data_IF_680322223783
#
_entry.id   IF_680322223783
#
_cell.length_a   1.000
_cell.length_b   1.000
_cell.length_c   1.000
_cell.angle_alpha   90.00
_cell.angle_beta   90.00
_cell.angle_gamma   90.00
#
_symmetry.space_group_name_H-M   'P 1'
#
loop_
_entity.id
_entity.type
_entity.pdbx_description
1 polymer ?
#
# COMPACT_ATOMS: atom_id res chain seq x y z
N UNK A 1 -36.31 22.11 56.01
CA UNK A 1 -36.82 22.17 54.54
C UNK A 1 -35.15 22.50 54.18
N UNK A 2 -34.95 23.64 54.85
CA UNK A 2 -33.14 24.06 54.24
C UNK A 2 -32.07 23.13 54.00
N UNK A 3 -32.33 22.17 55.10
CA UNK A 3 -31.25 21.41 54.85
C UNK A 3 -31.53 20.19 53.92
N UNK A 4 -32.94 19.76 53.17
CA UNK A 4 -33.16 18.84 51.92
C UNK A 4 -32.88 19.72 51.09
N UNK A 5 -33.29 21.34 50.93
CA UNK A 5 -32.95 21.96 49.55
C UNK A 5 -31.48 21.91 49.82
N UNK A 6 -30.66 21.80 50.57
CA UNK A 6 -29.12 22.57 50.26
C UNK A 6 -28.86 20.91 49.78
N UNK A 7 -29.04 19.63 50.41
CA UNK A 7 -29.05 18.17 49.62
C UNK A 7 -28.98 17.87 48.46
N UNK A 8 -30.16 18.53 47.94
CA UNK A 8 -31.05 18.36 46.92
C UNK A 8 -30.07 19.09 46.17
N UNK A 9 -29.58 20.61 46.45
CA UNK A 9 -28.77 21.56 45.11
C UNK A 9 -27.10 20.49 45.44
N UNK A 10 -26.55 20.19 46.27
CA UNK A 10 -25.29 19.32 46.11
C UNK A 10 -25.48 18.81 45.16
N UNK A 11 -26.35 17.63 45.49
CA UNK A 11 -26.48 16.42 44.74
C UNK A 11 -26.76 16.54 43.00
N UNK A 12 -27.69 17.86 42.46
CA UNK A 12 -27.77 18.02 41.23
C UNK A 12 -26.62 18.54 40.53
N UNK A 13 -26.03 19.39 41.25
CA UNK A 13 -24.76 20.53 41.19
C UNK A 13 -24.01 19.19 40.59
N UNK A 14 -23.32 17.66 41.50
CA UNK A 14 -22.69 16.57 41.55
C UNK A 14 -23.09 15.87 39.93
N UNK A 15 -24.23 15.89 39.98
CA UNK A 15 -24.45 15.02 38.52
C UNK A 15 -24.92 16.09 37.21
N UNK A 16 -24.65 16.92 37.44
CA UNK A 16 -24.15 17.75 36.33
C UNK A 16 -23.00 18.53 36.01
N UNK A 17 -21.83 17.90 36.91
CA UNK A 17 -20.36 18.05 37.12
C UNK A 17 -19.98 16.71 36.03
N UNK A 18 -21.10 15.64 37.00
CA UNK A 18 -20.66 14.17 35.81
C UNK A 18 -20.96 13.80 34.83
N UNK A 19 -21.98 14.55 34.20
CA UNK A 19 -22.45 14.76 33.23
C UNK A 19 -21.69 15.63 32.32
N UNK A 20 -21.26 16.25 32.55
CA UNK A 20 -19.97 17.52 31.74
C UNK A 20 -19.11 16.84 31.40
N UNK A 21 -18.27 16.37 32.58
CA UNK A 21 -17.12 15.49 32.44
C UNK A 21 -17.10 14.35 31.63
N UNK A 22 -18.04 13.81 31.78
CA UNK A 22 -18.11 12.46 30.71
C UNK A 22 -18.62 12.74 29.21
N UNK A 23 -19.21 14.03 29.01
CA UNK A 23 -19.45 14.37 27.25
C UNK A 23 -18.06 15.35 27.31
N UNK A 24 -17.28 15.70 27.69
CA UNK A 24 -16.20 16.13 27.50
C UNK A 24 -14.95 15.32 27.49
N UNK A 25 -14.81 14.33 28.04
CA UNK A 25 -14.07 13.38 28.03
C UNK A 25 -14.33 12.13 26.81
N UNK A 26 -15.93 11.83 26.26
CA UNK A 26 -16.41 11.35 25.29
C UNK A 26 -15.24 12.04 23.62
N UNK A 27 -15.93 13.16 23.85
CA UNK A 27 -15.60 14.59 22.64
C UNK A 27 -13.60 14.05 22.47
N UNK A 28 -13.43 14.03 23.24
CA UNK A 28 -11.49 14.13 23.41
C UNK A 28 -11.59 12.89 22.73
N UNK A 29 -11.70 12.18 23.49
CA UNK A 29 -11.48 10.11 22.88
C UNK A 29 -11.77 10.06 21.57
N UNK A 30 -13.14 10.69 21.00
CA UNK A 30 -13.55 10.57 19.53
C UNK A 30 -12.91 11.01 18.61
N UNK A 31 -11.60 12.15 19.30
CA UNK A 31 -10.85 12.57 17.70
C UNK A 31 -9.48 12.22 18.27
N UNK A 32 -8.91 11.24 19.30
CA UNK A 32 -7.38 10.25 18.86
C UNK A 32 -8.16 9.41 18.21
N UNK A 33 -6.43 9.59 18.05
CA UNK A 33 -6.21 8.45 16.52
C UNK A 33 -4.86 7.07 17.11
N UNK A 34 -6.33 6.06 17.62
CA UNK A 34 -5.44 4.63 18.37
C UNK A 34 -5.46 4.82 19.96
N UNK A 35 -5.38 3.70 20.09
CA UNK A 35 -5.54 3.19 21.74
C UNK A 35 -4.26 4.16 22.36
N UNK A 36 -3.67 4.36 22.43
CA UNK A 36 -2.24 4.88 23.30
C UNK A 36 -3.12 6.57 23.18
N UNK A 37 -3.49 7.14 22.35
CA UNK A 37 -3.74 8.53 22.88
C UNK A 37 -5.11 8.29 22.99
N UNK A 38 -6.19 7.97 22.69
CA UNK A 38 -7.43 7.58 24.16
C UNK A 38 -6.57 7.23 25.42
N UNK A 39 -5.73 6.20 25.58
CA UNK A 39 -5.41 6.32 27.17
C UNK A 39 -4.50 7.66 27.39
N UNK A 40 -4.03 8.46 27.02
CA UNK A 40 -3.16 9.52 27.68
C UNK A 40 -4.33 10.72 27.74
N UNK A 41 -5.72 10.81 26.48
CA UNK A 41 -6.59 11.66 26.93
C UNK A 41 -7.23 11.06 28.31
N UNK A 42 -7.35 9.58 28.51
CA UNK A 42 -8.72 9.15 29.73
C UNK A 42 -7.65 9.24 31.08
N UNK A 43 -6.23 9.17 30.73
CA UNK A 43 -5.49 9.56 32.39
C UNK A 43 -5.16 11.01 32.47
N UNK A 44 -4.99 11.98 31.55
CA UNK A 44 -5.53 13.38 31.54
C UNK A 44 -6.73 14.03 32.81
N UNK A 45 -7.59 12.93 31.82
CA UNK A 45 -8.92 13.67 32.73
C UNK A 45 -9.29 13.21 34.21
N UNK A 46 -8.62 11.84 33.76
CA UNK A 46 -8.99 10.91 35.65
C UNK A 46 -7.86 12.37 36.42
N UNK A 47 -6.34 12.62 36.03
CA UNK A 47 -5.61 13.59 37.50
C UNK A 47 -6.64 14.83 37.11
N UNK A 48 -7.36 15.68 36.46
CA UNK A 48 -8.18 16.76 36.38
C UNK A 48 -8.70 16.39 37.60
N UNK A 49 -9.79 15.17 37.50
CA UNK A 49 -10.47 15.12 38.21
C UNK A 49 -10.55 14.64 39.56
N UNK A 50 -9.43 13.42 39.81
CA UNK A 50 -9.10 13.14 41.08
C UNK A 50 -7.96 13.67 41.95
N UNK A 51 -7.12 14.31 41.02
CA UNK A 51 -6.32 15.09 41.65
C UNK A 51 -5.46 14.73 41.74
N UNK A 52 -4.42 13.02 41.43
CA UNK A 52 -3.85 12.20 42.02
C UNK A 52 -2.93 11.63 40.58
N UNK A 53 -2.27 10.94 41.10
CA UNK A 53 -1.14 10.41 39.91
C UNK A 53 -2.11 9.06 39.62
N UNK A 54 -1.47 8.51 38.28
CA UNK A 54 -2.50 8.05 37.09
C UNK A 54 -1.02 7.18 37.10
N UNK A 55 -1.40 5.15 37.23
CA UNK A 55 -0.69 4.84 36.20
C UNK A 55 -1.39 3.88 35.02
N UNK A 56 -0.72 3.84 33.67
CA UNK A 56 -1.60 3.32 32.66
C UNK A 56 -0.54 2.64 32.29
N UNK A 57 -1.24 1.23 31.79
CA UNK A 57 -0.89 0.18 30.76
C UNK A 57 -1.31 -0.33 29.85
N UNK A 58 -0.70 0.07 28.46
CA UNK A 58 -1.40 -0.50 27.36
C UNK A 58 -0.95 -2.04 26.98
N UNK A 59 -2.06 -2.58 26.15
CA UNK A 59 -1.70 -4.23 26.00
C UNK A 59 -1.47 -3.87 24.25
N UNK A 60 -0.21 -4.36 24.19
CA UNK A 60 0.69 -4.50 22.70
C UNK A 60 0.83 -6.24 22.69
N UNK A 61 0.09 -6.54 21.38
CA UNK A 61 0.44 -7.47 21.50
C UNK A 61 0.04 -8.95 22.06
N UNK A 62 -1.11 -8.44 22.78
CA UNK A 62 -1.61 -9.57 24.02
C UNK A 62 -0.38 -9.89 25.06
N UNK A 63 0.30 -8.99 25.42
CA UNK A 63 1.13 -8.34 26.56
C UNK A 63 0.78 -7.43 26.95
N UNK A 64 0.75 -6.65 28.47
CA UNK A 64 0.55 -6.01 29.12
C UNK A 64 2.11 -5.30 28.74
N UNK A 65 2.20 -3.82 28.52
CA UNK A 65 3.23 -2.97 28.03
C UNK A 65 3.71 -2.55 29.62
N UNK A 66 4.96 -1.75 29.51
CA UNK A 66 5.85 -1.16 30.38
C UNK A 66 4.85 0.14 31.51
N UNK A 67 4.49 0.00 32.39
CA UNK A 67 3.34 1.13 32.85
C UNK A 67 3.96 2.14 32.83
N UNK A 68 3.20 3.66 32.53
CA UNK A 68 3.14 5.08 32.29
C UNK A 68 2.79 5.69 33.28
N UNK A 69 3.72 6.45 33.80
CA UNK A 69 3.09 7.23 35.16
C UNK A 69 3.09 8.68 34.12
N UNK A 70 1.54 9.36 34.60
CA UNK A 70 1.01 10.42 34.16
C UNK A 70 0.75 11.33 35.83
N UNK A 71 1.80 12.46 35.70
CA UNK A 71 1.59 13.28 37.01
C UNK A 71 1.29 14.41 37.26
N UNK A 72 0.54 14.44 38.04
CA UNK A 72 -0.36 16.35 38.51
C UNK A 72 0.19 16.99 39.26
N UNK A 73 0.85 15.74 40.48
CA UNK A 73 2.68 17.00 40.75
C UNK A 73 3.87 16.20 40.81
N UNK A 74 4.84 16.65 41.60
CA UNK A 74 6.08 16.43 41.52
C UNK A 74 6.23 15.18 42.49
N UNK A 75 5.52 14.40 42.36
CA UNK A 75 6.67 13.10 43.49
C UNK A 75 7.14 12.15 42.80
N UNK A 76 7.73 11.49 43.18
CA UNK A 76 8.99 10.73 43.07
C UNK A 76 8.60 9.42 42.31
N UNK A 77 8.59 9.69 40.96
CA UNK A 77 8.27 8.60 39.66
C UNK A 77 8.56 7.31 40.09
N UNK A 78 9.55 6.69 40.30
CA UNK A 78 10.06 5.52 40.97
C UNK A 78 9.22 4.60 41.66
N UNK A 79 8.43 5.14 42.91
CA UNK A 79 7.49 4.76 43.62
C UNK A 79 6.37 3.78 43.16
N UNK A 80 5.79 3.80 41.85
CA UNK A 80 4.50 3.63 41.35
C UNK A 80 4.80 2.20 40.09
N UNK A 81 5.80 2.21 39.67
CA UNK A 81 6.21 1.46 38.84
C UNK A 81 6.82 0.22 39.32
N UNK A 82 7.60 -0.34 40.23
CA UNK A 82 8.50 -1.22 41.08
C UNK A 82 7.86 -2.41 40.43
N UNK A 83 8.70 -3.58 39.95
CA UNK A 83 7.83 -4.68 39.62
C UNK A 83 6.77 -5.68 40.40
N UNK A 84 6.81 -5.23 41.49
CA UNK A 84 5.66 -5.76 42.55
C UNK A 84 4.46 -4.54 42.42
N UNK A 85 4.15 -3.89 41.71
CA UNK A 85 3.15 -2.99 41.09
C UNK A 85 2.89 -3.29 40.03
N UNK A 86 3.68 -3.91 38.97
CA UNK A 86 3.54 -4.50 37.81
C UNK A 86 3.14 -5.27 37.59
N UNK A 87 3.26 -6.71 38.96
CA UNK A 87 2.63 -7.70 38.73
C UNK A 87 1.31 -7.69 39.51
N UNK A 88 0.55 -6.85 39.92
CA UNK A 88 -0.48 -6.38 40.30
C UNK A 88 -1.56 -6.03 39.46
N UNK A 89 -0.53 -5.21 38.55
CA UNK A 89 -1.55 -4.92 37.18
C UNK A 89 -1.58 -5.72 36.13
N UNK A 90 -0.45 -6.79 36.29
CA UNK A 90 -0.13 -8.13 35.01
C UNK A 90 -1.76 -8.74 35.56
N UNK A 91 -2.27 -8.88 37.18
CA UNK A 91 -2.83 -9.92 37.17
C UNK A 91 -4.32 -8.95 37.41
N UNK A 92 -4.34 -7.79 37.39
CA UNK A 92 -5.74 -7.11 36.84
C UNK A 92 -6.30 -7.52 35.42
N UNK A 93 -4.94 -7.27 34.68
CA UNK A 93 -5.52 -7.17 33.05
C UNK A 93 -5.76 -8.99 32.65
N UNK A 94 -5.15 -9.48 33.58
CA UNK A 94 -4.90 -11.56 33.32
C UNK A 94 -6.99 -11.62 33.65
N UNK A 95 -7.15 -11.02 34.78
CA UNK A 95 -8.63 -11.71 35.40
C UNK A 95 -9.06 -10.68 35.38
N UNK A 96 -9.39 -9.78 34.39
CA UNK A 96 -10.13 -8.95 34.11
C UNK A 96 -10.99 -7.94 35.17
N UNK A 97 -10.54 -8.31 36.58
CA UNK A 97 -10.71 -7.45 37.77
C UNK A 97 -10.01 -6.41 38.43
N UNK A 98 -10.51 -5.82 39.36
CA UNK A 98 -9.88 -5.01 40.21
C UNK A 98 -8.61 -5.98 41.26
N UNK A 99 -7.57 -4.84 41.50
CA UNK A 99 -6.78 -5.49 42.51
C UNK A 99 -6.05 -4.69 43.44
N UNK A 100 -5.03 -4.77 44.31
CA UNK A 100 -4.04 -4.27 44.63
C UNK A 100 -4.94 -3.31 45.87
N UNK A 101 -4.26 -2.25 46.47
CA UNK A 101 -5.20 -1.16 47.65
C UNK A 101 -6.70 -1.31 47.48
N UNK A 102 -6.97 -1.66 48.71
CA UNK A 102 -8.23 -1.74 49.40
C UNK A 102 -9.16 -2.88 48.37
N UNK A 103 -8.39 -4.01 48.22
CA UNK A 103 -8.81 -4.96 47.31
C UNK A 103 -8.88 -6.35 47.86
N UNK A 104 -9.63 -7.41 48.15
CA UNK A 104 -9.02 -8.51 48.12
C UNK A 104 -7.87 -9.12 47.65
N UNK A 105 -7.74 -8.72 46.43
CA UNK A 105 -6.46 -9.45 45.87
C UNK A 105 -5.23 -8.22 45.80
N UNK A 106 -3.67 -8.54 46.48
CA UNK A 106 -2.50 -7.80 46.88
C UNK A 106 -3.02 -6.46 47.63
N UNK A 107 -4.33 -6.85 48.81
CA UNK A 107 -4.03 -5.41 50.11
C UNK A 107 -3.10 -4.60 49.92
N UNK A 108 -1.69 -5.24 50.19
CA UNK A 108 -0.49 -4.25 50.39
C UNK A 108 0.44 -3.32 49.39
N UNK A 109 -0.51 -3.30 47.68
CA UNK A 109 -0.17 -3.14 47.21
C UNK A 109 -0.26 -1.18 47.24
N UNK A 110 0.48 -0.40 46.49
CA UNK A 110 0.48 1.16 46.90
C UNK A 110 -0.48 1.59 45.83
N UNK A 111 -1.13 1.10 44.48
CA UNK A 111 -2.11 1.16 44.11
C UNK A 111 -3.56 1.07 43.83
N UNK A 112 -4.30 1.28 43.15
CA UNK A 112 -5.68 0.53 43.07
C UNK A 112 -5.68 -0.01 41.43
N UNK A 113 -5.70 -1.05 40.89
CA UNK A 113 -5.53 -1.31 39.39
C UNK A 113 -6.83 -2.02 39.35
N UNK A 114 -7.39 -1.44 38.23
CA UNK A 114 -8.84 -1.48 37.35
C UNK A 114 -8.34 -1.99 36.07
N UNK A 115 -9.12 -2.71 35.45
CA UNK A 115 -9.07 -3.22 34.05
C UNK A 115 -9.74 -2.06 33.30
N UNK A 116 -9.54 -1.71 31.69
CA UNK A 116 -10.13 -1.28 30.60
C UNK A 116 -10.27 -2.51 29.76
N UNK A 117 -11.84 -2.66 30.02
CA UNK A 117 -12.41 -3.89 29.78
C UNK A 117 -13.69 -3.54 28.80
N UNK A 118 -14.14 -3.95 27.45
CA UNK A 118 -15.73 -4.18 26.99
C UNK A 118 -15.63 -5.91 26.54
N UNK A 119 -16.55 -6.17 27.39
CA UNK A 119 -17.31 -7.41 27.28
C UNK A 119 -15.90 -8.52 27.76
N UNK A 120 -15.67 -9.22 27.64
CA UNK A 120 -14.79 -10.50 27.85
C UNK A 120 -12.91 -9.24 27.59
N UNK A 121 -12.69 -9.03 26.44
CA UNK A 121 -11.54 -8.20 26.30
C UNK A 121 -11.25 -7.04 27.12
N UNK A 122 -10.04 -7.29 27.00
CA UNK A 122 -8.92 -5.97 28.27
C UNK A 122 -7.84 -5.26 27.75
N UNK A 123 -8.40 -4.04 27.21
CA UNK A 123 -7.57 -3.20 26.56
C UNK A 123 -6.19 -2.63 27.58
N UNK A 124 -6.57 -2.23 28.68
CA UNK A 124 -5.12 -2.01 29.17
C UNK A 124 -5.35 -1.87 30.87
N UNK A 125 -4.49 -1.24 31.54
CA UNK A 125 -5.12 -1.59 32.88
C UNK A 125 -4.70 0.16 33.71
N UNK A 126 -5.39 0.73 34.30
CA UNK A 126 -5.26 2.21 35.04
C UNK A 126 -4.80 1.73 36.82
N UNK A 127 -4.29 2.35 37.12
CA UNK A 127 -3.39 2.06 38.22
C UNK A 127 -3.93 3.98 39.42
N UNK A 128 -4.40 3.58 40.19
CA UNK A 128 -4.52 4.77 40.95
C UNK A 128 -4.10 4.48 42.40
N UNK A 129 -3.18 5.28 43.14
CA UNK A 129 -2.37 5.90 43.95
C UNK A 129 -3.77 5.95 45.32
N UNK A 130 -3.23 4.97 46.18
CA UNK A 130 -4.57 5.50 47.26
C UNK A 130 -3.54 5.54 48.50
N UNK A 131 -2.58 6.01 49.06
CA UNK A 131 -1.44 6.46 50.17
C UNK A 131 -2.57 6.58 51.23
N UNK A 132 -3.23 7.31 51.31
CA UNK A 132 -3.79 7.65 53.05
C UNK A 132 -5.40 7.88 52.51
N UNK A 133 -5.34 8.51 51.49
CA UNK A 133 -7.49 8.34 51.72
C UNK A 133 -7.99 7.58 50.46
N UNK A 134 -8.68 7.04 51.00
CA UNK A 134 -9.54 5.88 50.37
C UNK A 134 -10.77 6.92 49.15
N UNK A 135 -11.31 6.76 48.00
CA UNK A 135 -12.09 7.01 47.40
C UNK A 135 -13.21 7.28 47.48
N UNK A 136 -13.59 8.42 47.58
CA UNK A 136 -15.01 8.35 47.95
C UNK A 136 -16.24 8.10 46.62
N UNK A 137 -17.46 7.51 47.09
CA UNK A 137 -18.38 7.21 46.54
C UNK A 137 -18.38 7.41 45.19
N UNK A 138 -18.36 9.45 45.13
CA UNK A 138 -18.52 9.79 43.87
C UNK A 138 -17.45 10.10 43.17
N UNK A 139 -16.47 9.77 43.60
CA UNK A 139 -14.86 9.72 42.63
C UNK A 139 -14.84 8.51 42.07
N UNK A 140 -15.28 7.43 42.41
CA UNK A 140 -15.30 6.04 41.92
C UNK A 140 -16.51 5.62 41.32
N UNK A 141 -17.46 6.47 41.05
CA UNK A 141 -18.16 6.36 40.45
C UNK A 141 -17.91 7.08 39.12
N UNK A 142 -17.54 8.48 39.46
CA UNK A 142 -16.57 8.76 37.61
C UNK A 142 -15.44 8.07 37.10
N UNK A 143 -14.50 7.23 38.44
CA UNK A 143 -13.75 7.18 37.49
C UNK A 143 -14.17 5.69 36.60
N UNK A 144 -15.04 4.94 37.64
CA UNK A 144 -15.23 3.53 36.63
C UNK A 144 -16.34 4.12 35.38
N UNK A 145 -17.18 5.27 35.25
CA UNK A 145 -17.70 5.57 33.78
C UNK A 145 -16.58 6.23 33.05
N UNK A 146 -15.61 6.86 33.12
CA UNK A 146 -14.36 7.19 32.47
C UNK A 146 -13.88 5.96 31.78
N UNK A 147 -13.43 4.79 32.77
CA UNK A 147 -12.76 3.46 32.25
C UNK A 147 -13.72 3.13 31.32
N UNK A 148 -15.27 3.28 31.56
CA UNK A 148 -16.08 2.62 30.38
C UNK A 148 -16.48 2.94 29.12
N UNK A 149 -15.88 4.40 29.48
CA UNK A 149 -15.92 4.98 28.09
C UNK A 149 -14.68 5.15 27.31
N UNK A 150 -13.73 5.07 28.11
CA UNK A 150 -12.28 4.22 27.63
C UNK A 150 -11.97 3.37 26.84
N UNK A 151 -12.69 2.15 27.25
CA UNK A 151 -12.84 1.14 27.13
C UNK A 151 -13.87 0.86 25.48
N UNK A 152 -14.67 1.49 25.70
CA UNK A 152 -15.42 1.73 24.27
C UNK A 152 -15.01 2.36 23.34
N UNK A 153 -14.33 2.96 23.58
CA UNK A 153 -13.13 4.02 22.41
C UNK A 153 -12.27 3.41 22.09
N UNK A 154 -11.72 2.67 22.86
CA UNK A 154 -10.61 1.38 22.52
C UNK A 154 -11.21 0.61 21.93
N UNK A 155 -12.63 -0.08 21.82
CA UNK A 155 -13.19 -1.09 21.06
C UNK A 155 -13.62 -1.04 20.02
N UNK A 156 -14.11 0.67 19.64
CA UNK A 156 -14.55 0.87 18.20
C UNK A 156 -13.35 1.45 17.70
N UNK A 157 -12.22 1.83 18.46
CA UNK A 157 -11.18 2.41 17.25
C UNK A 157 -10.57 0.98 17.15
N UNK A 158 -10.46 -0.29 17.51
CA UNK A 158 -9.91 -1.54 17.27
C UNK A 158 -11.05 -1.91 16.23
N UNK A 159 -12.17 -2.35 16.31
CA UNK A 159 -13.22 -2.47 15.24
C UNK A 159 -12.95 -1.79 13.79
N UNK A 160 -12.74 -0.47 14.14
CA UNK A 160 -12.46 0.35 12.49
C UNK A 160 -11.55 -0.06 11.90
N UNK A 161 -9.90 -0.16 12.64
CA UNK A 161 -9.11 -0.82 11.90
C UNK A 161 -9.29 -2.06 11.32
N UNK A 162 -10.06 -3.01 12.17
CA UNK A 162 -10.04 -3.91 11.40
C UNK A 162 -11.06 -3.77 10.54
N UNK A 163 -11.79 -3.27 10.37
CA UNK A 163 -12.66 -3.26 9.53
C UNK A 163 -12.35 -2.68 8.36
N UNK A 164 -11.41 -1.47 7.96
CA UNK A 164 -10.04 -0.76 7.08
C UNK A 164 -9.41 -2.13 6.97
N UNK A 165 -8.81 -2.58 7.52
CA UNK A 165 -7.96 -3.78 7.29
C UNK A 165 -8.54 -4.79 5.99
N UNK A 166 -10.01 -5.32 6.30
CA UNK A 166 -10.77 -6.35 6.01
C UNK A 166 -10.97 -5.68 4.58
N UNK A 167 -11.99 -4.46 3.97
CA UNK A 167 -11.87 -4.34 3.71
C UNK A 167 -10.62 -3.90 2.12
N UNK A 168 -9.53 -3.34 2.68
CA UNK A 168 -8.33 -3.44 1.17
C UNK A 168 -8.03 -5.26 1.15
N UNK A 169 -8.02 -6.21 1.91
CA UNK A 169 -7.90 -7.22 1.63
C UNK A 169 -8.95 -7.77 0.89
N UNK A 170 -10.61 -7.67 1.08
CA UNK A 170 -11.97 -7.94 0.05
C UNK A 170 -11.40 -7.16 -1.35
N UNK A 171 -11.00 -6.08 -1.31
CA UNK A 171 -11.03 -5.13 -2.50
C UNK A 171 -9.58 -5.75 -3.12
N UNK A 172 -8.61 -6.24 -2.44
CA UNK A 172 -7.57 -6.83 -3.67
C UNK A 172 -7.39 -8.32 -3.89
N UNK A 173 -9.02 -9.20 -3.57
CA UNK A 173 -9.30 -10.27 -3.62
C UNK A 173 -10.08 -9.80 -5.26
N UNK A 174 -11.21 -9.04 -4.64
CA UNK A 174 -11.95 -8.39 -6.10
C UNK A 174 -11.13 -7.99 -7.09
N UNK A 175 -9.61 -7.20 -7.15
CA UNK A 175 -9.44 -6.90 -8.11
C UNK A 175 -8.32 -8.42 -8.90
N UNK A 176 -8.33 -9.11 -7.79
CA UNK A 176 -7.63 -10.45 -8.57
C UNK A 176 -8.80 -11.08 -9.17
N UNK A 177 -9.67 -11.71 -9.04
CA UNK A 177 -10.53 -12.60 -9.49
C UNK A 177 -11.01 -11.45 -10.63
N UNK A 178 -11.29 -10.17 -11.14
CA UNK A 178 -11.89 -9.47 -12.10
C UNK A 178 -10.38 -9.57 -12.91
N UNK A 179 -8.95 -9.63 -12.27
CA UNK A 179 -7.89 -9.61 -13.23
C UNK A 179 -8.20 -11.08 -14.00
N UNK A 180 -8.32 -12.35 -12.97
CA UNK A 180 -8.13 -13.33 -13.85
C UNK A 180 -9.64 -13.72 -14.78
N UNK A 181 -10.95 -12.96 -14.53
CA UNK A 181 -11.55 -12.97 -15.68
C UNK A 181 -11.30 -12.59 -16.77
N UNK A 182 -10.64 -11.27 -17.04
CA UNK A 182 -10.29 -10.33 -18.02
C UNK A 182 -9.16 -11.27 -19.01
N UNK A 183 -8.56 -11.66 -18.62
CA UNK A 183 -7.18 -12.34 -18.60
C UNK A 183 -7.55 -13.87 -19.59
N UNK A 184 -8.54 -14.47 -18.58
CA UNK A 184 -9.29 -15.81 -19.26
C UNK A 184 -9.56 -15.42 -20.57
N UNK A 185 -10.42 -14.45 -20.38
CA UNK A 185 -11.42 -13.83 -22.31
C UNK A 185 -10.59 -13.15 -23.09
N UNK A 186 -9.70 -12.85 -22.56
CA UNK A 186 -8.44 -11.68 -23.51
C UNK A 186 -7.36 -12.93 -24.08
N UNK A 187 -7.06 -14.67 -23.54
CA UNK A 187 -6.64 -15.62 -24.02
C UNK A 187 -7.42 -16.44 -24.57
N UNK A 188 -8.55 -16.67 -24.20
CA UNK A 188 -9.67 -17.52 -25.34
C UNK A 188 -9.83 -17.56 -27.19
N UNK A 189 -10.05 -15.70 -26.84
CA UNK A 189 -10.29 -15.05 -28.12
C UNK A 189 -8.88 -15.59 -29.30
N UNK A 190 -7.55 -15.72 -28.75
CA UNK A 190 -6.67 -16.15 -30.08
C UNK A 190 -6.72 -17.47 -29.88
N UNK A 191 -6.47 -18.12 -28.88
CA UNK A 191 -6.44 -19.59 -29.37
C UNK A 191 -7.73 -20.08 -29.69
N UNK A 192 -9.06 -19.55 -29.77
CA UNK A 192 -10.28 -19.74 -30.49
C UNK A 192 -9.95 -19.83 -32.01
N UNK A 193 -8.89 -18.41 -32.26
CA UNK A 193 -8.48 -18.33 -33.85
C UNK A 193 -7.43 -19.15 -34.30
N UNK A 194 -6.49 -19.45 -33.70
CA UNK A 194 -5.27 -20.54 -33.86
C UNK A 194 -5.95 -22.18 -33.75
N UNK A 195 -6.86 -22.51 -33.25
CA UNK A 195 -7.81 -23.57 -33.28
C UNK A 195 -8.61 -23.33 -34.45
N UNK A 196 -9.52 -22.45 -34.72
CA UNK A 196 -10.29 -22.33 -36.01
C UNK A 196 -9.30 -22.30 -37.27
N UNK A 197 -8.33 -21.51 -37.42
CA UNK A 197 -7.54 -21.76 -38.28
C UNK A 197 -6.65 -22.92 -38.50
N UNK A 198 -6.17 -23.90 -37.58
CA UNK A 198 -5.56 -24.91 -37.60
C UNK A 198 -6.49 -25.66 -38.15
N UNK A 199 -7.92 -26.07 -37.69
CA UNK A 199 -9.13 -26.83 -38.32
C UNK A 199 -9.29 -26.50 -39.70
N UNK A 200 -9.49 -25.10 -40.43
CA UNK A 200 -9.57 -24.75 -41.74
C UNK A 200 -8.42 -25.14 -42.37
N UNK A 201 -7.22 -25.23 -42.21
CA UNK A 201 -5.71 -26.04 -42.90
C UNK A 201 -5.92 -28.15 -43.07
N UNK A 202 -6.54 -28.29 -41.62
CA UNK A 202 -6.84 -29.92 -41.47
C UNK A 202 -7.72 -30.10 -42.16
N UNK A 203 -8.85 -29.71 -42.79
CA UNK A 203 -10.51 -29.98 -43.13
C UNK A 203 -10.26 -29.25 -45.24
N UNK A 204 -10.01 -28.05 -44.79
CA UNK A 204 -9.92 -27.74 -46.35
C UNK A 204 -8.91 -27.69 -47.32
N UNK A 205 -7.71 -28.27 -46.93
CA UNK A 205 -6.64 -27.90 -47.65
C UNK A 205 -6.23 -28.10 -48.81
N UNK A 206 -6.85 -28.82 -49.56
CA UNK A 206 -6.93 -29.21 -50.92
C UNK A 206 -8.09 -27.78 -51.75
N UNK A 207 -8.71 -27.42 -50.81
CA UNK A 207 -9.85 -26.35 -51.64
C UNK A 207 -9.08 -24.30 -51.66
N UNK A 208 -7.80 -24.71 -50.75
CA UNK A 208 -7.38 -23.20 -50.03
C UNK A 208 -6.61 -23.07 -51.04
N UNK A 209 -6.15 -21.97 -51.75
CA UNK A 209 -5.07 -21.23 -52.53
C UNK A 209 -3.85 -20.80 -51.77
N UNK A 210 -2.72 -20.96 -52.27
CA UNK A 210 -1.31 -21.14 -51.14
C UNK A 210 -1.43 -19.44 -51.01
N UNK A 211 -1.65 -18.74 -51.18
CA UNK A 211 -1.98 -16.78 -50.87
C UNK A 211 -2.86 -17.52 -49.32
N UNK A 212 -4.27 -17.99 -49.30
CA UNK A 212 -5.12 -17.76 -48.38
C UNK A 212 -4.57 -18.75 -47.08
N UNK A 213 -3.49 -19.74 -47.82
CA UNK A 213 -3.11 -21.07 -46.85
C UNK A 213 -1.58 -20.12 -46.11
N UNK A 214 -0.89 -19.10 -46.85
CA UNK A 214 0.17 -18.49 -46.24
C UNK A 214 -0.52 -17.71 -45.31
N UNK A 215 -1.46 -16.57 -45.34
CA UNK A 215 -2.61 -16.07 -44.13
C UNK A 215 -2.75 -16.59 -43.39
N UNK A 216 -3.09 -17.80 -43.25
CA UNK A 216 -3.67 -18.86 -42.28
C UNK A 216 -2.56 -19.39 -41.41
N UNK A 217 -1.43 -19.53 -42.14
CA UNK A 217 0.11 -19.77 -41.39
C UNK A 217 0.48 -18.67 -40.50
N UNK A 218 0.21 -17.17 -41.31
CA UNK A 218 0.79 -15.83 -40.58
C UNK A 218 0.02 -15.71 -39.40
N UNK A 219 -1.32 -15.68 -39.31
CA UNK A 219 -2.23 -15.53 -38.34
C UNK A 219 -2.13 -16.53 -36.75
N UNK A 220 -1.70 -17.62 -37.53
CA UNK A 220 -1.31 -18.57 -36.36
C UNK A 220 -0.21 -18.40 -35.68
N UNK A 221 0.66 -17.98 -36.15
CA UNK A 221 2.07 -17.75 -35.84
C UNK A 221 2.03 -16.29 -35.12
N UNK A 222 1.60 -15.29 -35.75
CA UNK A 222 1.03 -13.99 -34.91
C UNK A 222 0.22 -14.04 -33.54
N UNK A 223 -0.98 -14.92 -33.50
CA UNK A 223 -1.70 -15.03 -32.69
C UNK A 223 -0.67 -15.66 -31.16
N UNK A 224 -0.34 -16.69 -31.70
CA UNK A 224 0.74 -17.51 -31.31
C UNK A 224 2.16 -16.81 -30.39
N UNK A 225 2.87 -15.92 -31.03
CA UNK A 225 3.67 -14.96 -30.40
C UNK A 225 3.15 -13.72 -29.40
N UNK A 226 2.20 -13.56 -29.80
CA UNK A 226 1.27 -12.44 -28.94
C UNK A 226 1.14 -12.94 -27.30
N UNK A 227 0.29 -14.24 -27.66
CA UNK A 227 0.04 -15.01 -26.32
C UNK A 227 1.45 -15.69 -25.51
N UNK A 228 2.52 -15.64 -26.41
CA UNK A 228 3.64 -16.01 -25.13
C UNK A 228 3.90 -14.56 -24.74
N UNK A 229 4.31 -13.25 -25.55
CA UNK A 229 4.29 -12.49 -24.88
C UNK A 229 3.35 -11.79 -24.01
N UNK A 230 2.19 -12.20 -23.68
CA UNK A 230 1.17 -12.04 -22.63
C UNK A 230 1.26 -12.97 -21.71
N UNK A 231 2.16 -14.12 -22.11
CA UNK A 231 2.64 -15.08 -20.61
C UNK A 231 3.77 -14.45 -19.81
N UNK A 232 4.56 -14.30 -20.76
CA UNK A 232 6.01 -13.81 -19.69
C UNK A 232 5.95 -12.25 -19.06
N UNK A 233 5.05 -11.49 -19.73
CA UNK A 233 4.58 -10.26 -19.10
C UNK A 233 4.10 -10.63 -17.62
N UNK A 234 2.89 -11.35 -17.57
CA UNK A 234 2.16 -12.05 -16.37
C UNK A 234 2.96 -12.78 -15.50
N UNK A 235 4.23 -13.85 -15.96
CA UNK A 235 4.90 -13.89 -15.12
C UNK A 235 6.38 -13.09 -14.62
N UNK A 236 6.49 -11.89 -15.36
CA UNK A 236 7.45 -10.66 -14.99
C UNK A 236 6.87 -10.60 -14.22
N UNK A 237 5.32 -9.52 -14.20
CA UNK A 237 4.65 -9.13 -13.05
C UNK A 237 4.35 -9.52 -11.51
N UNK A 238 4.40 -10.85 -11.75
CA UNK A 238 3.77 -11.77 -10.68
C UNK A 238 5.24 -12.00 -9.69
N UNK A 239 6.46 -12.24 -10.29
CA UNK A 239 7.59 -12.08 -9.34
C UNK A 239 7.71 -11.51 -9.34
N UNK A 240 7.73 -9.72 -9.96
CA UNK A 240 8.31 -8.64 -9.10
C UNK A 240 7.03 -8.51 -8.01
N UNK A 241 5.93 -8.98 -7.81
CA UNK A 241 4.65 -8.51 -7.01
C UNK A 241 5.52 -9.36 -5.31
N UNK A 242 6.01 -10.74 -6.25
CA UNK A 242 6.34 -11.18 -5.22
C UNK A 242 7.82 -11.05 -4.06
N UNK A 243 8.34 -10.24 -5.12
CA UNK A 243 9.44 -9.90 -4.18
C UNK A 243 10.80 -11.07 -4.55
N UNK A 244 10.48 -12.29 -5.40
CA UNK A 244 10.87 -13.47 -5.81
C UNK A 244 12.45 -13.69 -7.28
N UNK A 245 12.07 -12.10 -7.63
CA UNK A 245 12.75 -11.59 -8.50
C UNK A 245 13.82 -11.22 -8.32
N UNK A 246 14.85 -12.09 -8.56
CA UNK A 246 16.70 -12.19 -8.17
C UNK A 246 17.10 -11.30 -9.27
N UNK A 247 17.21 -9.86 -8.89
CA UNK A 247 17.65 -8.57 -10.00
C UNK A 247 19.23 -9.24 -10.20
N UNK A 248 19.88 -9.58 -11.52
CA UNK A 248 21.15 -9.43 -12.20
C UNK A 248 22.10 -8.36 -12.62
N UNK A 249 21.81 -7.15 -11.27
CA UNK A 249 22.48 -6.35 -11.63
C UNK A 249 23.85 -6.04 -12.39
N UNK A 250 24.76 -5.37 -13.52
CA UNK A 250 25.54 -5.33 -13.75
C UNK A 250 25.78 -3.80 -14.60
N UNK A 251 27.39 -3.68 -14.69
CA UNK A 251 27.51 -2.62 -15.31
C UNK A 251 27.65 -2.43 -16.59
N UNK A 252 26.84 -1.59 -17.32
CA UNK A 252 26.48 -1.96 -18.97
C UNK A 252 26.56 -0.63 -19.73
N UNK A 253 26.75 -0.30 -20.73
CA UNK A 253 26.61 1.01 -21.94
C UNK A 253 25.57 0.92 -22.23
N UNK A 254 24.86 1.80 -22.31
CA UNK A 254 23.02 2.08 -22.58
C UNK A 254 23.39 2.12 -24.27
N UNK A 255 24.19 2.61 -25.09
CA UNK A 255 24.30 2.26 -26.54
C UNK A 255 24.23 0.99 -26.30
N UNK A 256 24.69 0.09 -26.08
CA UNK A 256 25.09 -1.40 -26.36
C UNK A 256 23.79 -2.13 -25.80
N UNK A 257 23.12 -1.89 -24.92
CA UNK A 257 21.36 -2.27 -24.19
C UNK A 257 20.63 -1.91 -25.34
N UNK A 258 20.57 -0.43 -25.90
CA UNK A 258 19.73 0.22 -27.21
C UNK A 258 19.99 -0.48 -28.22
N UNK A 259 21.24 -0.62 -28.73
CA UNK A 259 21.35 -1.70 -29.51
C UNK A 259 20.72 -2.81 -29.88
N UNK A 260 20.80 -4.06 -28.72
CA UNK A 260 20.41 -5.04 -28.61
C UNK A 260 18.70 -5.34 -28.55
N UNK A 261 17.96 -4.31 -27.77
CA UNK A 261 16.68 -4.19 -27.66
C UNK A 261 16.21 -3.94 -29.32
N UNK A 262 16.65 -3.72 -30.14
CA UNK A 262 16.32 -3.19 -31.32
C UNK A 262 16.58 -4.87 -32.31
N UNK A 263 17.46 -5.76 -32.17
CA UNK A 263 17.01 -6.64 -32.47
C UNK A 263 16.24 -7.36 -32.21
N UNK A 264 15.76 -7.29 -31.07
CA UNK A 264 14.12 -8.08 -30.63
C UNK A 264 13.19 -7.67 -30.78
N UNK A 265 12.97 -6.61 -31.83
CA UNK A 265 11.21 -5.83 -32.23
C UNK A 265 11.16 -6.89 -33.43
N UNK A 266 9.94 -6.77 -33.30
CA UNK A 266 9.25 -7.45 -34.31
C UNK A 266 9.27 -7.32 -35.55
N UNK A 267 9.29 -8.31 -36.23
CA UNK A 267 9.37 -7.36 -38.31
C UNK A 267 8.80 -6.58 -39.20
N UNK A 268 7.85 -6.08 -38.01
CA UNK A 268 7.08 -5.10 -38.69
C UNK A 268 7.86 -3.26 -38.33
N UNK A 269 9.21 -3.32 -38.16
CA UNK A 269 10.40 -2.10 -37.56
C UNK A 269 10.72 -1.68 -39.11
N UNK A 270 10.78 -2.23 -40.85
CA UNK A 270 11.21 -2.42 -41.63
C UNK A 270 10.42 -1.00 -42.08
N UNK A 271 8.88 -1.12 -42.07
CA UNK A 271 8.03 0.51 -41.93
C UNK A 271 8.12 1.53 -41.71
N UNK A 272 9.34 1.48 -40.50
CA UNK A 272 9.19 2.26 -40.17
C UNK A 272 10.92 2.99 -39.31
N UNK A 273 11.12 4.21 -39.45
CA UNK A 273 12.04 5.33 -38.98
C UNK A 273 12.66 4.99 -37.83
N UNK A 274 13.39 4.19 -37.69
CA UNK A 274 14.04 4.31 -36.13
C UNK A 274 15.15 5.19 -35.80
N UNK A 275 15.16 5.98 -35.47
CA UNK A 275 16.74 7.12 -35.12
C UNK A 275 17.04 7.02 -33.72
N UNK A 276 18.48 6.20 -33.50
CA UNK A 276 19.05 5.78 -32.00
C UNK A 276 20.21 7.25 -31.70
N UNK A 277 20.15 8.31 -30.62
CA UNK A 277 20.92 9.37 -30.75
C UNK A 277 21.63 8.96 -29.36
N UNK A 278 22.78 8.47 -29.14
CA UNK A 278 22.93 8.07 -27.33
C UNK A 278 23.99 8.92 -27.51
N UNK A 279 24.69 9.18 -25.85
CA UNK A 279 25.44 10.08 -25.63
C UNK A 279 26.73 8.91 -25.19
N UNK A 280 28.33 8.80 -26.26
CA UNK A 280 29.09 7.95 -25.77
C UNK A 280 29.63 7.59 -24.27
N UNK A 281 29.57 6.77 -24.03
CA UNK A 281 29.99 6.06 -22.76
C UNK A 281 29.00 6.38 -21.62
N UNK A 282 27.82 6.12 -21.70
CA UNK A 282 26.86 6.40 -20.33
C UNK A 282 26.90 4.70 -19.89
N UNK A 283 27.69 4.58 -18.80
CA UNK A 283 27.74 3.51 -18.22
C UNK A 283 26.42 3.34 -17.12
N UNK A 284 26.02 2.68 -17.03
CA UNK A 284 24.62 2.31 -16.13
C UNK A 284 24.40 0.58 -15.45
N UNK A 285 24.59 0.72 -14.10
CA UNK A 285 24.10 -0.38 -13.34
C UNK A 285 22.61 -1.27 -13.48
N UNK A 286 22.53 -2.03 -14.53
CA UNK A 286 20.98 -2.53 -14.26
C UNK A 286 20.97 -4.08 -14.68
N UNK A 287 19.99 -4.56 -14.71
CA UNK A 287 19.87 -6.09 -15.16
C UNK A 287 19.07 -5.47 -16.75
N UNK A 288 20.24 -5.88 -17.57
CA UNK A 288 19.95 -6.18 -18.77
C UNK A 288 18.13 -6.77 -19.57
N UNK A 289 18.84 -7.51 -19.26
CA UNK A 289 17.26 -8.51 -19.96
C UNK A 289 16.22 -7.76 -19.79
N UNK A 290 15.74 -7.07 -18.04
CA UNK A 290 14.55 -6.42 -17.97
C UNK A 290 14.67 -5.06 -18.33
N UNK A 291 16.24 -4.46 -18.90
CA UNK A 291 15.76 -3.55 -19.22
C UNK A 291 15.52 -3.34 -21.11
N UNK A 292 16.42 -4.63 -21.34
CA UNK A 292 15.93 -4.56 -22.91
C UNK A 292 14.02 -5.00 -23.13
N UNK A 293 13.79 -5.89 -22.00
CA UNK A 293 11.84 -5.92 -22.13
C UNK A 293 11.69 -4.28 -22.17
N UNK A 294 12.25 -3.43 -21.29
CA UNK A 294 11.33 -1.85 -21.12
C UNK A 294 11.18 -1.51 -22.45
N UNK A 295 12.76 -1.10 -23.30
CA UNK A 295 12.33 -0.81 -24.35
C UNK A 295 11.93 -1.41 -25.49
N UNK A 296 12.09 -2.55 -25.58
CA UNK A 296 10.83 -3.41 -26.24
C UNK A 296 9.63 -2.99 -26.18
N UNK A 297 9.50 -3.33 -25.09
CA UNK A 297 7.46 -2.47 -25.16
C UNK A 297 7.09 -0.99 -25.57
N UNK A 298 8.27 -0.20 -24.83
CA UNK A 298 8.10 0.74 -24.96
C UNK A 298 7.93 1.35 -26.72
N UNK A 299 8.96 0.65 -27.38
CA UNK A 299 9.43 0.64 -28.87
C UNK A 299 8.08 0.10 -29.85
N UNK A 300 7.48 -1.40 -29.36
CA UNK A 300 6.85 -1.89 -29.79
C UNK A 300 5.16 -1.26 -29.24
N UNK A 301 5.31 -0.48 -28.68
CA UNK A 301 3.93 0.34 -28.30
C UNK A 301 3.91 1.75 -29.53
N UNK A 302 5.33 2.33 -29.78
CA UNK A 302 5.22 3.36 -30.45
C UNK A 302 4.97 3.12 -31.67
N UNK A 303 5.46 1.85 -32.22
CA UNK A 303 5.27 1.12 -33.80
C UNK A 303 3.54 1.04 -33.84
N UNK A 304 2.65 0.00 -32.65
CA UNK A 304 1.75 0.29 -32.66
C UNK A 304 0.67 1.19 -32.89
N UNK A 305 1.03 2.34 -32.46
CA UNK A 305 0.04 3.18 -32.06
C UNK A 305 0.40 4.41 -32.94
N UNK A 306 1.83 4.34 -33.98
CA UNK A 306 1.97 5.51 -34.78
C UNK A 306 1.37 4.60 -36.53
N UNK A 307 1.30 5.69 -37.52
CA UNK A 307 0.84 5.23 -38.56
C UNK A 307 2.10 4.98 -39.08
N UNK A 308 1.93 3.97 -40.22
CA UNK A 308 3.35 3.43 -41.59
C UNK A 308 4.09 4.39 -41.44
N UNK A 309 5.12 4.24 -41.87
CA UNK A 309 6.33 5.70 -42.12
C UNK A 309 6.66 6.76 -41.17
N UNK A 310 6.14 6.39 -39.90
CA UNK A 310 6.39 7.30 -38.56
C UNK A 310 7.81 7.20 -38.05
N UNK A 311 8.51 8.11 -37.79
CA UNK A 311 9.92 8.24 -37.08
C UNK A 311 9.47 7.87 -35.77
N UNK A 312 10.32 7.02 -35.18
CA UNK A 312 10.61 6.60 -33.79
C UNK A 312 12.19 7.13 -33.47
N UNK A 313 12.07 8.21 -32.25
CA UNK A 313 13.27 8.41 -31.98
C UNK A 313 13.84 8.03 -30.34
N UNK A 314 14.64 7.19 -30.57
CA UNK A 314 15.66 6.76 -29.21
C UNK A 314 16.96 7.48 -28.51
N UNK A 315 16.49 8.47 -27.79
CA UNK A 315 18.07 8.97 -27.45
C UNK A 315 18.34 9.03 -25.58
N UNK A 316 19.48 8.86 -25.51
CA UNK A 316 20.07 7.78 -24.21
C UNK A 316 21.30 9.51 -23.78
N UNK A 317 21.06 10.17 -22.79
CA UNK A 317 21.82 11.16 -22.65
C UNK A 317 22.12 11.23 -20.94
N UNK A 318 23.09 11.68 -20.34
CA UNK A 318 23.41 11.88 -19.04
C UNK A 318 22.68 13.24 -18.23
N UNK A 319 22.11 13.09 -17.58
CA UNK A 319 21.01 14.21 -17.02
C UNK A 319 20.82 13.97 -15.43
N UNK A 320 21.06 14.99 -14.42
CA UNK A 320 20.82 15.32 -13.22
C UNK A 320 21.55 13.66 -12.15
N UNK A 321 22.84 13.49 -12.86
CA UNK A 321 23.43 12.41 -11.69
C UNK A 321 23.22 11.38 -12.53
N UNK A 322 21.97 10.67 -13.21
CA UNK A 322 21.15 9.76 -14.09
C UNK A 322 21.64 9.86 -15.37
N UNK A 323 21.45 8.41 -15.77
CA UNK A 323 20.95 7.75 -17.61
C UNK A 323 19.62 8.05 -17.72
N UNK A 324 19.42 9.21 -18.50
CA UNK A 324 18.03 9.39 -19.31
C UNK A 324 17.42 8.98 -20.81
N UNK A 325 16.62 8.16 -20.75
CA UNK A 325 16.27 7.70 -21.40
C UNK A 325 15.15 8.14 -22.24
N UNK A 326 15.13 8.57 -23.21
CA UNK A 326 13.54 9.12 -24.13
C UNK A 326 13.18 8.13 -25.29
N UNK A 327 11.83 7.65 -25.36
CA UNK A 327 11.23 6.77 -26.84
C UNK A 327 10.27 7.89 -27.16
N UNK A 328 10.70 8.60 -28.00
CA UNK A 328 9.95 9.37 -28.78
C UNK A 328 9.04 8.56 -29.91
N UNK A 329 7.86 8.82 -30.32
CA UNK A 329 7.08 8.99 -31.07
C UNK A 329 6.49 10.23 -31.75
N UNK A 330 6.00 10.20 -32.97
CA UNK A 330 5.17 11.39 -33.85
C UNK A 330 3.96 11.02 -33.92
N UNK A 331 3.53 9.96 -33.63
CA UNK A 331 1.72 9.18 -33.38
C UNK A 331 0.66 10.61 -32.94
N UNK A 332 -0.43 10.00 -32.57
CA UNK A 332 -1.16 10.52 -32.31
C UNK A 332 -1.57 11.00 -30.97
N UNK A 333 -0.61 10.98 -30.33
CA UNK A 333 -0.62 11.58 -28.90
C UNK A 333 -1.56 10.89 -27.57
N UNK A 334 -1.56 10.74 -26.57
CA UNK A 334 -2.47 10.07 -25.45
C UNK A 334 -3.07 11.77 -25.01
N UNK A 335 -4.55 11.34 -24.60
CA UNK A 335 -5.29 12.28 -24.19
C UNK A 335 -4.72 12.56 -22.89
N UNK A 336 -4.96 14.10 -22.12
CA UNK A 336 -5.23 14.26 -20.81
C UNK A 336 -5.76 13.30 -20.06
N UNK A 337 -6.83 13.03 -20.13
CA UNK A 337 -8.19 12.12 -19.09
C UNK A 337 -6.92 10.91 -18.98
N UNK A 338 -6.43 10.17 -19.89
CA UNK A 338 -5.83 8.67 -19.99
C UNK A 338 -4.39 8.53 -19.29
N UNK A 339 -3.45 9.94 -19.36
CA UNK A 339 -2.16 10.38 -19.10
C UNK A 339 -1.80 9.28 -18.05
N UNK A 340 -2.63 9.80 -16.49
CA UNK A 340 -3.02 9.29 -15.29
C UNK A 340 -2.69 8.03 -15.12
N UNK A 341 -3.16 7.28 -15.98
CA UNK A 341 -3.89 5.69 -15.62
C UNK A 341 -2.89 4.46 -16.60
N UNK A 342 -2.20 5.32 -18.07
CA UNK A 342 -1.78 4.83 -18.45
C UNK A 342 -0.20 3.49 -17.48
N UNK A 343 -0.19 3.85 -16.77
CA UNK A 343 1.25 2.53 -15.94
C UNK A 343 0.63 1.92 -15.31
N UNK A 344 -1.36 2.09 -14.89
CA UNK A 344 -2.52 0.92 -14.10
C UNK A 344 -2.05 -0.25 -14.97
N UNK A 345 -2.12 -1.44 -14.18
CA UNK A 345 -2.04 -2.79 -14.51
C UNK A 345 -3.84 -2.75 -15.21
N UNK A 346 -3.55 -3.51 -16.47
CA UNK A 346 -4.64 -3.72 -17.77
C UNK A 346 -5.54 -2.68 -18.22
N UNK A 347 -5.26 -1.51 -17.65
CA UNK A 347 -5.56 0.40 -18.37
C UNK A 347 -5.62 0.10 -20.07
N UNK A 348 -6.35 -0.08 -20.67
CA UNK A 348 -6.49 0.08 -22.41
C UNK A 348 -6.94 1.25 -22.28
N UNK A 349 -6.71 2.10 -23.44
CA UNK A 349 -7.53 3.53 -23.68
C UNK A 349 -8.18 2.62 -24.74
N UNK A 350 -10.29 3.78 -24.35
CA UNK A 350 -10.58 3.26 -25.25
C UNK A 350 -10.58 3.59 -26.54
N UNK A 351 -10.02 3.10 -27.62
CA UNK A 351 -9.90 3.18 -28.81
C UNK A 351 -11.25 2.77 -29.23
N UNK A 352 -11.49 3.60 -30.14
CA UNK A 352 -12.65 3.15 -31.34
C UNK A 352 -12.42 2.58 -32.48
N UNK A 353 -11.12 2.31 -32.37
CA UNK A 353 -10.80 1.69 -34.05
C UNK A 353 -10.83 -0.08 -34.11
N UNK A 354 -12.24 -0.43 -33.80
CA UNK A 354 -12.16 -1.77 -34.03
C UNK A 354 -11.04 -2.20 -35.10
N UNK A 355 -9.84 -2.82 -34.89
CA UNK A 355 -8.79 -3.13 -36.00
C UNK A 355 -8.04 -3.57 -34.79
N UNK A 356 -7.72 -4.92 -34.79
CA UNK A 356 -6.10 -5.73 -35.08
C UNK A 356 -5.18 -5.87 -33.57
N UNK A 357 -5.04 -4.70 -33.11
CA UNK A 357 -4.27 -4.05 -31.80
C UNK A 357 -4.71 -5.39 -30.56
N UNK A 358 -4.56 -5.98 -30.09
CA UNK A 358 -4.77 -7.09 -29.48
C UNK A 358 -4.09 -5.94 -28.23
N UNK A 359 -4.29 -6.02 -26.89
CA UNK A 359 -3.54 -4.90 -25.80
C UNK A 359 -4.48 -5.61 -24.86
N UNK A 360 -3.24 -6.17 -23.61
CA UNK A 360 -4.11 -6.26 -22.37
C UNK A 360 -3.85 -5.13 -21.46
N UNK A 361 -3.01 -4.44 -21.59
CA UNK A 361 -2.19 -3.18 -20.63
C UNK A 361 -1.50 -3.71 -19.60
N UNK A 362 -0.89 -4.68 -19.67
CA UNK A 362 0.73 -4.99 -19.34
C UNK A 362 1.83 -4.37 -19.29
N UNK A 363 2.07 -4.05 -20.69
CA UNK A 363 3.35 -3.46 -20.80
C UNK A 363 4.09 -2.14 -20.08
N UNK A 364 2.59 -1.30 -20.18
CA UNK A 364 3.60 0.04 -19.32
C UNK A 364 3.35 -0.12 -17.80
N UNK A 365 2.39 -1.33 -17.52
CA UNK A 365 2.55 -0.97 -16.03
C UNK A 365 3.80 -2.42 -15.57
N UNK A 366 4.27 -2.95 -16.65
CA UNK A 366 5.78 -3.55 -16.42
C UNK A 366 6.71 -3.11 -16.32
N UNK A 367 6.52 -2.22 -17.72
CA UNK A 367 7.80 -1.19 -17.63
C UNK A 367 8.06 -0.54 -16.37
N UNK A 368 7.01 0.69 -15.92
CA UNK A 368 6.90 1.09 -14.52
C UNK A 368 7.59 0.42 -13.04
N UNK A 369 7.39 -0.66 -13.32
CA UNK A 369 7.45 -1.48 -12.13
C UNK A 369 8.60 -2.15 -12.39
N UNK A 370 9.87 -2.39 -13.50
CA UNK A 370 10.81 -2.34 -13.79
C UNK A 370 11.99 -1.65 -13.02
N UNK A 371 11.06 -0.13 -14.09
CA UNK A 371 12.22 0.74 -13.66
C UNK A 371 12.46 1.47 -12.48
N UNK A 372 11.26 1.15 -11.72
CA UNK A 372 11.12 1.48 -9.94
C UNK A 372 11.91 0.71 -9.38
N UNK A 373 11.64 -0.76 -9.56
CA UNK A 373 12.60 -1.63 -9.38
C UNK A 373 14.32 -1.34 -9.50
N UNK A 374 14.71 -0.63 -10.48
CA UNK A 374 15.79 0.02 -10.60
C UNK A 374 16.68 1.15 -9.94
N UNK A 375 15.25 1.40 -8.94
CA UNK A 375 15.51 3.24 -8.36
C UNK A 375 15.36 3.77 -9.62
N UNK A 376 14.74 4.14 -10.90
CA UNK A 376 14.28 4.64 -11.78
C UNK A 376 13.14 5.54 -11.65
N UNK A 377 12.75 6.46 -12.36
CA UNK A 377 11.42 7.37 -12.80
C UNK A 377 10.72 6.84 -14.18
N UNK A 378 9.71 6.41 -14.09
CA UNK A 378 9.07 6.04 -16.11
C UNK A 378 8.31 7.24 -15.81
N UNK A 379 8.08 8.18 -16.91
CA UNK A 379 7.13 9.13 -16.88
C UNK A 379 6.65 9.35 -18.72
N UNK A 380 5.19 9.73 -19.13
CA UNK A 380 5.28 9.96 -19.98
C UNK A 380 4.66 11.65 -20.05
N UNK A 381 5.81 12.45 -21.50
CA UNK A 381 5.57 13.93 -22.02
C UNK A 381 4.99 13.81 -23.10
N UNK A 382 4.33 15.30 -23.33
CA UNK A 382 4.21 15.65 -24.44
C UNK A 382 4.85 15.48 -25.43
N UNK A 383 5.07 15.12 -26.86
CA UNK A 383 6.38 15.61 -27.95
C UNK A 383 5.65 17.22 -28.28
N UNK A 384 6.82 18.28 -28.59
CA UNK A 384 6.74 19.10 -29.24
C UNK A 384 5.93 19.74 -30.08
N UNK A 385 5.53 18.82 -31.22
CA UNK A 385 4.70 19.13 -32.48
C UNK A 385 3.45 18.07 -32.39
N UNK A 386 3.44 17.05 -31.75
CA UNK A 386 2.57 15.54 -31.54
C UNK A 386 2.95 14.42 -31.36
N UNK A 387 2.57 13.34 -30.63
CA UNK A 387 2.94 11.71 -30.53
C UNK A 387 3.12 11.93 -29.10
N UNK A 388 4.13 10.89 -28.73
CA UNK A 388 3.97 10.51 -27.28
C UNK A 388 5.57 10.54 -27.10
N UNK A 389 6.37 10.93 -26.05
CA UNK A 389 7.78 10.58 -24.90
C UNK A 389 7.55 10.58 -23.82
N UNK A 390 8.44 9.24 -23.71
CA UNK A 390 8.36 8.67 -23.10
C UNK A 390 9.77 8.42 -22.33
N UNK A 391 9.93 8.64 -21.20
CA UNK A 391 11.17 9.04 -20.42
C UNK A 391 11.32 8.21 -19.26
N UNK A 392 12.32 7.71 -19.08
CA UNK A 392 12.94 6.69 -18.13
C UNK A 392 14.05 6.70 -17.69
N UNK A 393 14.43 6.98 -16.10
CA UNK A 393 16.11 7.27 -15.33
C UNK A 393 16.32 6.03 -14.78
N UNK A 394 17.69 5.95 -14.93
CA UNK A 394 18.53 4.36 -14.77
C UNK A 394 19.45 5.79 -13.47
N UNK A 395 20.12 4.66 -12.40
CA UNK A 395 21.35 5.54 -11.90
C UNK A 395 22.35 4.94 -12.13
N UNK A 396 23.46 5.88 -13.01
CA UNK A 396 24.81 5.55 -13.55
C UNK A 396 25.45 4.81 -12.51
N UNK A 397 26.29 4.25 -13.15
CA UNK A 397 27.43 3.19 -12.42
C UNK A 397 28.89 4.39 -12.12
N UNK A 398 29.02 4.41 -11.06
CA UNK A 398 29.94 4.85 -10.34
C UNK A 398 31.09 4.37 -10.71
N UNK A 399 32.00 4.55 -11.40
CA UNK A 399 33.25 3.61 -12.02
C UNK A 399 33.96 4.31 -11.10
N UNK A 400 34.49 3.34 -9.97
CA UNK A 400 35.76 3.65 -9.20
C UNK A 400 37.04 3.05 -9.91
N UNK A 401 37.54 4.15 -10.53
CA UNK A 401 38.96 4.12 -11.20
C UNK A 401 39.97 3.65 -10.15
N UNK A 402 40.54 1.95 -9.75
CA UNK A 402 41.26 1.88 -8.69
C UNK A 402 42.44 1.93 -9.25
N UNK A 403 43.54 3.19 -9.13
CA UNK A 403 44.80 3.65 -9.71
C UNK A 403 45.35 2.38 -8.85
#
# INVERSE_FOLDING_TARGET
>A
LAAKLKTHAKLSAQLAFRTQVLFDTERLMQKAKGETEILDVTCTQLIRLLKRNITAYVVEDGILSKGKLFSGEKESIEDFLTPEEQQVARWAYENGQRAGAYTHHYPQAKCLYLAIRSGDNVYGVIGIPLQKETLDSFEYSILLSVINECALSMENAQNAMEKEKNAVLAKNEQLRADLLRAISHDLRTPLCSISGNADMLLSNSDRLDEATKHQIYTDIYDDSEWLIGVVENLLSITRLNDGRLKFKFTDQLLDEVIAESLRHISRKHDDYKIVVDCEELVLVRMDVRLIIQVLVNLIDNAIKYTPTGSVICIRGIKKDGKAQVNVEDNGPGISEEMKPHIFEMFYTGKTTVADSHRSLGLGLALCHSIIEAHNGTLILTDHASHGCNFIFTLPLSEVILNE
#
